data_IF_470120430891
#
_entry.id   IF_470120430891
#
_cell.length_a   1.000
_cell.length_b   1.000
_cell.length_c   1.000
_cell.angle_alpha   90.00
_cell.angle_beta   90.00
_cell.angle_gamma   90.00
#
_symmetry.space_group_name_H-M   'P 1'
#
loop_
_entity.id
_entity.type
_entity.pdbx_description
1 polymer ?
#
# COMPACT_ATOMS: atom_id res chain seq x y z
N UNK A 1 22.39 -11.53 9.55
CA UNK A 1 21.31 -11.16 10.88
C UNK A 1 20.17 -10.78 9.89
N UNK A 2 19.13 -10.26 10.24
CA UNK A 2 18.01 -9.32 9.46
C UNK A 2 17.02 -9.02 11.38
N UNK A 3 17.42 -7.44 11.08
CA UNK A 3 16.40 -6.53 11.78
C UNK A 3 15.89 -4.95 10.90
N UNK A 4 14.25 -5.44 10.87
CA UNK A 4 13.94 -4.38 10.06
C UNK A 4 12.76 -3.91 10.89
N UNK A 5 12.67 -2.51 11.16
CA UNK A 5 11.76 -1.68 12.42
C UNK A 5 11.07 -1.04 11.21
N UNK A 6 10.01 -1.20 11.05
CA UNK A 6 8.39 -0.77 10.77
C UNK A 6 8.55 0.29 11.19
N UNK A 7 7.63 2.18 10.80
CA UNK A 7 7.01 3.03 11.84
C UNK A 7 5.58 2.56 12.24
N UNK A 8 5.22 2.49 11.68
CA UNK A 8 3.50 2.15 11.85
C UNK A 8 3.29 0.29 11.60
N UNK A 9 2.81 -0.59 12.41
CA UNK A 9 2.06 -1.51 12.15
C UNK A 9 0.96 -1.59 11.26
N UNK A 10 0.32 -0.75 11.16
CA UNK A 10 -0.88 -0.57 9.85
C UNK A 10 -0.51 -0.61 8.93
N UNK A 11 0.62 -0.65 8.12
CA UNK A 11 1.36 -0.84 6.53
C UNK A 11 1.44 -2.32 7.05
N UNK A 12 1.96 -3.09 7.73
CA UNK A 12 2.32 -4.62 7.75
C UNK A 12 1.06 -5.23 7.78
N UNK A 13 -0.53 -4.54 8.82
CA UNK A 13 -1.39 -5.32 8.88
C UNK A 13 -1.94 -4.96 7.14
N UNK A 14 -2.67 -4.15 6.82
CA UNK A 14 -2.80 -3.68 5.42
C UNK A 14 -2.45 -4.69 4.35
N UNK A 15 -0.70 -4.86 4.43
CA UNK A 15 -0.41 -6.15 3.24
C UNK A 15 -0.51 -7.06 3.85
N UNK A 16 -0.61 -7.65 4.90
CA UNK A 16 -0.76 -8.76 5.04
C UNK A 16 -2.34 -9.26 4.89
N UNK A 17 -3.41 -8.13 5.05
CA UNK A 17 -5.26 -8.42 4.77
C UNK A 17 -5.09 -7.81 3.53
N UNK A 18 -4.82 -7.65 2.65
CA UNK A 18 -4.65 -7.87 1.09
C UNK A 18 -3.99 -8.80 0.56
N UNK A 19 -2.56 -9.62 0.71
CA UNK A 19 -2.76 -11.04 0.51
C UNK A 19 -3.05 -12.46 1.05
N UNK A 20 -3.50 -12.21 2.22
CA UNK A 20 -3.71 -14.06 2.89
C UNK A 20 -4.42 -14.49 2.66
N UNK A 21 -5.65 -13.85 1.30
CA UNK A 21 -6.62 -14.96 0.60
C UNK A 21 -6.34 -15.54 -0.38
N UNK A 22 -5.10 -15.01 -0.95
CA UNK A 22 -4.61 -15.60 -2.11
C UNK A 22 -2.98 -16.68 -1.58
N UNK A 23 -2.16 -16.07 -0.39
CA UNK A 23 -1.23 -16.93 -0.16
C UNK A 23 -1.80 -16.95 1.18
N UNK A 24 -1.06 -18.93 1.85
CA UNK A 24 -1.09 -19.17 2.98
C UNK A 24 -0.55 -19.23 3.70
N UNK A 25 1.06 -19.31 2.63
CA UNK A 25 2.49 -19.92 3.13
C UNK A 25 3.64 -19.12 1.80
N UNK A 26 4.86 -18.58 2.37
CA UNK A 26 5.23 -17.95 1.53
C UNK A 26 6.55 -17.14 2.11
N UNK A 27 7.73 -17.31 1.48
CA UNK A 27 8.68 -16.42 1.82
C UNK A 27 9.48 -15.26 2.07
N UNK A 28 9.22 -14.83 3.11
CA UNK A 28 10.08 -13.51 3.15
C UNK A 28 11.30 -13.26 3.00
N UNK A 29 11.59 -12.94 1.38
CA UNK A 29 13.36 -12.56 0.76
C UNK A 29 13.85 -11.40 1.00
N UNK A 30 14.60 -11.31 2.16
CA UNK A 30 15.27 -10.58 2.90
C UNK A 30 16.44 -10.27 2.24
N UNK A 31 16.97 -9.16 1.75
CA UNK A 31 18.26 -8.82 1.11
C UNK A 31 18.40 -7.54 1.53
N UNK A 32 19.54 -6.81 0.94
CA UNK A 32 19.89 -5.49 1.56
C UNK A 32 19.32 -4.05 0.83
N UNK A 33 18.36 -4.59 -0.55
CA UNK A 33 17.03 -3.52 -1.33
C UNK A 33 16.13 -3.98 -0.64
N UNK A 34 15.93 -4.66 0.63
CA UNK A 34 14.53 -4.93 1.23
C UNK A 34 14.20 -6.58 1.36
N UNK A 35 12.77 -6.20 1.73
CA UNK A 35 11.68 -7.00 1.92
C UNK A 35 10.83 -7.71 0.48
N UNK A 36 10.86 -8.87 0.48
CA UNK A 36 10.02 -9.10 -0.91
C UNK A 36 9.43 -10.07 -0.32
N UNK A 37 7.87 -10.67 -1.17
CA UNK A 37 7.63 -11.88 -1.15
C UNK A 37 6.46 -11.98 -2.47
N UNK A 38 7.56 -13.49 -2.95
CA UNK A 38 6.67 -13.83 -4.47
C UNK A 38 5.72 -15.12 -4.22
N UNK A 39 4.47 -15.22 -4.70
CA UNK A 39 3.71 -16.06 -4.45
C UNK A 39 2.41 -16.93 -5.43
N UNK A 40 2.02 -17.65 -5.83
CA UNK A 40 0.96 -18.11 -6.95
C UNK A 40 -0.08 -18.35 -5.48
N UNK A 41 -1.11 -18.21 -6.30
CA UNK A 41 -2.43 -18.52 -5.39
C UNK A 41 -2.45 -20.13 -5.76
N UNK A 42 -3.41 -21.18 -5.15
CA UNK A 42 -3.81 -22.49 -5.23
C UNK A 42 -4.26 -22.94 -6.15
N UNK A 43 -4.45 -21.90 -7.03
CA UNK A 43 -5.12 -22.31 -8.76
C UNK A 43 -3.88 -22.35 -9.42
N UNK A 44 -2.73 -21.48 -9.17
CA UNK A 44 -1.98 -20.87 -10.44
C UNK A 44 -2.47 -19.75 -11.49
N UNK A 45 -3.25 -18.75 -10.91
CA UNK A 45 -4.04 -18.74 -11.57
C UNK A 45 -3.97 -16.60 -11.67
N UNK A 46 -3.74 -16.57 -9.77
CA UNK A 46 -2.96 -15.21 -9.86
C UNK A 46 -1.86 -15.44 -8.88
N UNK A 47 -0.49 -14.48 -9.09
CA UNK A 47 0.31 -14.01 -8.75
C UNK A 47 0.54 -13.22 -7.32
N UNK A 48 1.13 -12.64 -6.50
CA UNK A 48 1.35 -11.80 -5.95
C UNK A 48 2.68 -11.47 -5.85
N UNK A 49 3.31 -10.52 -6.24
CA UNK A 49 4.56 -9.89 -6.02
C UNK A 49 4.35 -8.58 -5.08
N UNK A 50 4.72 -8.45 -3.83
CA UNK A 50 5.19 -7.24 -2.61
C UNK A 50 6.56 -7.12 -2.60
N UNK A 51 6.96 -5.92 -2.61
CA UNK A 51 8.30 -5.06 -2.11
C UNK A 51 8.34 -4.44 -1.28
N UNK A 52 9.03 -4.28 -0.18
CA UNK A 52 9.34 -2.99 0.74
C UNK A 52 10.68 -2.87 0.47
N UNK A 53 10.86 -1.72 0.31
CA UNK A 53 12.20 -0.97 0.31
C UNK A 53 13.03 -0.88 1.48
N UNK A 54 14.14 -1.34 1.70
CA UNK A 54 14.79 -0.76 2.76
C UNK A 54 15.39 0.65 3.27
N UNK A 55 15.14 1.64 2.36
CA UNK A 55 15.63 2.66 2.62
C UNK A 55 14.00 3.18 3.53
N UNK A 56 12.74 2.60 3.41
CA UNK A 56 11.64 3.04 3.96
C UNK A 56 11.24 2.90 5.19
N UNK A 57 12.49 1.72 6.06
CA UNK A 57 12.51 1.28 7.12
C UNK A 57 12.70 2.50 7.84
N UNK A 58 12.98 2.49 9.17
CA UNK A 58 13.18 3.38 10.22
C UNK A 58 14.67 3.08 10.38
N UNK A 59 14.75 1.70 10.36
CA UNK A 59 15.96 1.15 10.63
C UNK A 59 16.11 -0.42 9.97
N UNK A 60 16.90 -0.58 9.06
CA UNK A 60 17.03 -1.77 8.53
C UNK A 60 18.20 -2.33 8.05
N UNK A 61 18.49 -3.86 8.57
CA UNK A 61 19.52 -4.29 8.48
C UNK A 61 19.55 -6.14 8.13
N UNK A 62 20.13 -6.20 6.68
CA UNK A 62 20.16 -7.53 6.32
C UNK A 62 21.50 -8.12 5.93
N UNK A 63 22.31 -8.54 6.89
CA UNK A 63 23.63 -9.07 6.53
C UNK A 63 23.51 -10.15 5.21
N UNK A 64 22.78 -10.73 4.95
CA UNK A 64 22.89 -11.70 3.82
C UNK A 64 21.43 -12.39 3.34
N UNK A 65 21.50 -12.50 2.17
CA UNK A 65 19.95 -13.01 1.38
C UNK A 65 19.32 -14.19 2.37
N UNK A 66 18.06 -13.91 2.85
CA UNK A 66 17.64 -14.85 3.66
C UNK A 66 16.33 -14.76 3.57
N UNK A 67 16.01 -15.91 2.98
CA UNK A 67 14.21 -16.71 2.75
C UNK A 67 14.05 -17.14 4.15
N UNK A 68 13.11 -16.09 4.71
CA UNK A 68 11.87 -16.54 5.84
C UNK A 68 10.56 -17.14 5.38
N UNK A 69 10.38 -18.42 5.59
CA UNK A 69 9.24 -18.98 5.38
C UNK A 69 8.25 -18.79 6.21
N UNK A 70 7.16 -18.21 6.49
CA UNK A 70 6.59 -17.90 7.04
C UNK A 70 4.67 -18.67 6.67
N UNK A 71 3.78 -18.74 7.96
CA UNK A 71 2.44 -18.90 7.29
C UNK A 71 1.72 -17.21 7.67
N UNK A 72 1.91 -16.57 6.22
CA UNK A 72 0.89 -15.47 6.64
C UNK A 72 -0.03 -15.06 7.17
N UNK A 73 -1.18 -16.47 7.74
CA UNK A 73 -2.23 -16.79 8.46
C UNK A 73 -1.88 -16.55 10.07
N UNK A 74 -0.89 -16.89 10.15
CA UNK A 74 -0.50 -17.10 11.67
C UNK A 74 0.59 -15.59 12.04
N UNK A 75 1.08 -15.25 11.14
CA UNK A 75 1.97 -13.70 11.32
C UNK A 75 0.88 -12.72 11.43
N UNK A 76 -0.32 -13.02 10.61
CA UNK A 76 -1.22 -11.54 10.42
C UNK A 76 -2.18 -11.98 11.87
N UNK A 77 -1.87 -12.88 12.48
CA UNK A 77 -2.66 -13.20 13.96
C UNK A 77 -2.23 -12.59 15.04
N UNK A 78 -0.74 -12.58 15.09
CA UNK A 78 0.38 -12.06 15.93
C UNK A 78 0.02 -10.71 15.59
N UNK A 79 0.09 -9.89 14.30
CA UNK A 79 0.02 -8.70 13.76
C UNK A 79 -0.96 -7.92 14.83
N UNK A 80 -1.95 -8.53 14.62
CA UNK A 80 -3.41 -8.41 15.03
C UNK A 80 -2.79 -7.71 17.10
N UNK A 81 -2.07 -8.12 17.51
CA UNK A 81 -2.02 -7.64 18.95
C UNK A 81 -0.90 -6.55 18.85
N UNK A 82 -0.27 -5.69 17.87
CA UNK A 82 -0.12 -4.37 17.51
C UNK A 82 -1.22 -3.66 17.34
N UNK A 83 -1.09 -2.14 17.83
CA UNK A 83 -2.05 -0.67 17.77
C UNK A 83 -1.36 -0.39 16.62
N UNK A 84 -2.34 0.21 15.39
CA UNK A 84 -1.96 0.41 14.33
C UNK A 84 -0.66 1.58 14.62
N UNK A 85 -0.47 2.30 15.41
CA UNK A 85 0.48 3.34 15.53
C UNK A 85 1.70 2.96 16.15
N UNK A 86 1.91 1.36 16.29
CA UNK A 86 2.82 0.51 17.60
C UNK A 86 3.79 0.57 16.46
N UNK A 87 4.76 0.69 16.82
CA UNK A 87 6.24 0.34 15.49
C UNK A 87 6.53 -1.26 15.56
N UNK A 88 7.09 -1.45 14.75
CA UNK A 88 7.02 -2.79 14.45
C UNK A 88 8.45 -3.40 13.94
N UNK A 89 9.30 -4.44 14.90
CA UNK A 89 10.97 -4.73 14.58
C UNK A 89 10.47 -6.33 14.10
N UNK A 90 10.42 -6.64 13.08
CA UNK A 90 11.00 -7.76 12.51
C UNK A 90 12.59 -8.42 13.13
N UNK A 91 12.69 -9.30 13.76
CA UNK A 91 14.24 -10.36 14.18
C UNK A 91 14.50 -11.21 13.63
N UNK A 92 15.32 -11.58 12.74
CA UNK A 92 15.64 -12.86 12.72
C UNK A 92 17.11 -12.98 12.78
N UNK A 93 17.92 -14.21 13.12
CA UNK A 93 19.32 -14.84 13.10
C UNK A 93 19.87 -14.89 11.88
N UNK A 94 20.60 -15.46 11.63
CA UNK A 94 21.24 -15.81 10.57
C UNK A 94 20.98 -17.67 9.83
N UNK A 95 20.74 -18.07 11.09
CA UNK A 95 20.35 -19.91 10.60
C UNK A 95 18.94 -20.00 12.10
N UNK A 96 18.01 -18.24 11.85
CA UNK A 96 17.11 -18.50 12.22
C UNK A 96 15.85 -19.80 12.23
N UNK A 97 15.45 -20.43 13.37
CA UNK A 97 13.89 -21.27 13.07
C UNK A 97 12.86 -20.58 13.41
N UNK A 98 13.10 -19.53 13.75
CA UNK A 98 11.94 -18.44 14.22
C UNK A 98 12.07 -16.72 13.86
N UNK A 99 11.72 -16.02 13.73
CA UNK A 99 10.91 -15.39 13.59
C UNK A 99 10.62 -13.76 14.93
N UNK A 100 11.31 -13.47 15.59
CA UNK A 100 10.90 -12.23 16.57
C UNK A 100 10.35 -11.12 15.82
N UNK A 101 9.30 -10.70 16.30
CA UNK A 101 8.71 -9.53 16.42
C UNK A 101 8.13 -8.71 18.24
N UNK A 102 8.56 -7.51 17.33
CA UNK A 102 8.41 -6.22 18.74
C UNK A 102 7.88 -5.20 18.73
N UNK A 103 6.90 -5.35 19.37
CA UNK A 103 6.14 -3.81 18.85
C UNK A 103 6.09 -3.12 20.72
N UNK A 104 6.49 -1.96 19.91
CA UNK A 104 6.28 -1.02 20.73
C UNK A 104 5.73 0.75 20.83
N UNK A 105 5.33 0.64 21.83
CA UNK A 105 4.42 1.89 21.58
C UNK A 105 4.77 3.61 21.71
N UNK A 106 4.52 3.90 21.03
CA UNK A 106 5.22 5.77 20.92
C UNK A 106 4.76 5.78 22.04
N UNK A 107 3.69 5.78 22.65
CA UNK A 107 2.50 6.62 23.51
C UNK A 107 2.48 6.00 24.54
N UNK A 108 2.87 4.90 25.10
CA UNK A 108 2.53 4.39 25.91
C UNK A 108 3.98 3.24 26.24
N UNK A 109 4.14 3.02 27.83
CA UNK A 109 5.40 2.28 28.02
C UNK A 109 5.36 0.92 27.89
N UNK A 110 4.35 0.08 26.66
CA UNK A 110 4.47 -1.11 26.54
C UNK A 110 5.35 -1.41 25.05
N UNK A 111 5.84 -2.77 25.98
CA UNK A 111 6.74 -3.20 24.72
C UNK A 111 6.18 -4.68 24.53
N UNK A 112 6.00 -5.15 23.73
CA UNK A 112 5.38 -6.49 23.63
C UNK A 112 6.46 -7.73 22.65
N UNK A 113 6.70 -8.41 23.51
CA UNK A 113 7.72 -9.29 22.08
C UNK A 113 6.85 -10.98 21.80
N UNK A 114 6.89 -11.19 20.75
CA UNK A 114 6.46 -12.01 20.03
C UNK A 114 7.65 -13.30 19.00
N UNK A 115 7.13 -14.26 18.89
CA UNK A 115 8.22 -15.14 18.50
C UNK A 115 6.91 -16.49 17.63
N UNK A 116 7.43 -16.74 16.21
CA UNK A 116 6.81 -17.64 15.61
C UNK A 116 7.91 -18.58 14.75
N UNK A 117 7.64 -19.72 14.62
CA UNK A 117 8.73 -20.70 13.84
C UNK A 117 8.50 -20.52 12.84
N UNK A 118 9.36 -20.53 11.84
CA UNK A 118 9.76 -20.59 10.40
C UNK A 118 9.59 -21.94 10.17
N UNK A 119 9.49 -21.96 8.91
CA UNK A 119 8.79 -23.39 7.95
C UNK A 119 9.77 -23.23 6.69
N UNK A 120 10.37 -24.35 6.52
CA UNK A 120 11.09 -24.83 5.07
C UNK A 120 9.89 -24.42 4.08
N UNK A 121 10.27 -23.60 3.10
CA UNK A 121 9.04 -23.47 1.72
C UNK A 121 10.58 -23.11 0.79
N UNK A 122 9.94 -24.24 -0.24
CA UNK A 122 10.71 -24.06 -1.76
C UNK A 122 10.61 -22.56 -2.15
N UNK A 123 11.45 -22.33 -2.48
CA UNK A 123 11.67 -20.87 -3.26
C UNK A 123 11.32 -21.03 -4.87
N UNK A 124 10.32 -20.84 -5.32
CA UNK A 124 9.57 -20.95 -6.87
C UNK A 124 9.53 -19.30 -6.98
N UNK A 125 11.14 -18.86 -7.46
CA UNK A 125 10.95 -17.59 -7.89
C UNK A 125 10.53 -17.65 -9.24
N UNK A 126 9.16 -17.16 -9.88
CA UNK A 126 9.15 -16.62 -11.56
C UNK A 126 9.36 -15.47 -11.61
N UNK A 127 10.14 -15.77 -13.23
CA UNK A 127 10.76 -14.33 -13.59
C UNK A 127 9.60 -13.60 -13.84
N UNK A 128 9.47 -12.43 -13.31
CA UNK A 128 8.21 -11.36 -14.51
C UNK A 128 9.50 -10.73 -15.26
N UNK A 129 8.82 -10.80 -16.29
CA UNK A 129 9.05 -9.97 -17.87
C UNK A 129 8.46 -8.84 -17.92
N UNK A 130 10.03 -7.89 -18.32
CA UNK A 130 9.17 -6.84 -18.93
C UNK A 130 8.45 -6.72 -19.88
N UNK A 131 7.08 -6.23 -19.33
CA UNK A 131 6.16 -6.57 -20.54
C UNK A 131 5.66 -4.96 -20.92
N UNK A 132 5.33 -5.00 -22.64
CA UNK A 132 4.65 -3.55 -22.88
C UNK A 132 3.14 -3.55 -23.11
N UNK A 133 2.73 -3.46 -22.40
CA UNK A 133 1.24 -3.09 -21.99
C UNK A 133 0.52 -2.11 -22.94
N UNK A 134 -0.70 -2.66 -23.30
CA UNK A 134 -0.98 -1.59 -24.58
C UNK A 134 -2.02 -0.54 -24.14
N UNK A 135 -2.93 -0.77 -22.99
CA UNK A 135 -3.06 -0.05 -22.01
C UNK A 135 -2.96 0.20 -20.79
N UNK A 136 -2.74 1.57 -20.04
CA UNK A 136 -2.51 1.17 -18.62
C UNK A 136 -3.52 2.43 -18.05
N UNK A 137 -4.07 1.87 -16.90
CA UNK A 137 -5.53 2.96 -16.62
C UNK A 137 -5.03 3.17 -14.81
N UNK A 138 -4.74 4.61 -14.50
CA UNK A 138 -4.53 4.68 -13.59
C UNK A 138 -6.11 5.54 -12.73
N UNK A 139 -6.33 4.64 -11.62
CA UNK A 139 -7.54 5.60 -11.04
C UNK A 139 -7.45 5.80 -9.15
N UNK A 140 -8.57 6.11 -9.36
CA UNK A 140 -8.99 5.94 -7.29
C UNK A 140 -8.88 4.70 -6.62
N UNK A 141 -8.24 3.84 -5.89
CA UNK A 141 -8.06 2.32 -5.57
C UNK A 141 -9.37 2.63 -4.76
N UNK A 142 -9.97 3.22 -4.60
CA UNK A 142 -11.56 3.64 -3.67
C UNK A 142 -12.52 3.03 -4.83
N UNK A 143 -12.40 4.25 -5.99
CA UNK A 143 -13.83 3.39 -6.67
C UNK A 143 -13.28 2.39 -7.36
N UNK A 144 -12.21 1.60 -7.81
CA UNK A 144 -11.72 0.54 -8.54
C UNK A 144 -12.33 -0.46 -7.31
N UNK A 145 -11.79 -0.71 -5.69
CA UNK A 145 -12.22 -1.51 -5.08
C UNK A 145 -14.29 -1.48 -4.94
N UNK A 146 -14.78 -0.03 -4.95
CA UNK A 146 -16.36 -0.21 -5.20
C UNK A 146 -17.20 -0.54 -6.66
N UNK A 147 -16.11 -0.34 -7.55
CA UNK A 147 -16.59 -1.34 -8.43
C UNK A 147 -16.53 -2.65 -8.62
N UNK A 148 -15.16 -3.31 -8.37
CA UNK A 148 -15.43 -4.53 -8.18
C UNK A 148 -16.14 -5.08 -7.11
N UNK A 149 -16.42 -4.39 -5.99
CA UNK A 149 -18.05 -5.10 -5.25
C UNK A 149 -19.25 -4.95 -5.74
N UNK A 150 -19.31 -3.92 -6.56
CA UNK A 150 -20.81 -3.70 -6.98
C UNK A 150 -21.11 -4.51 -8.29
N UNK A 151 -19.86 -4.96 -8.91
CA UNK A 151 -20.39 -5.79 -10.25
C UNK A 151 -20.16 -7.28 -9.46
N UNK A 152 -19.24 -7.69 -8.31
CA UNK A 152 -19.67 -8.96 -7.93
C UNK A 152 -20.96 -9.41 -7.84
N UNK A 153 -21.94 -8.42 -7.22
CA UNK A 153 -22.64 -8.87 -6.28
C UNK A 153 -24.10 -9.44 -8.08
N UNK A 154 -23.26 -9.10 -8.75
CA UNK A 154 -24.16 -9.15 -10.27
C UNK A 154 -23.98 -10.58 -10.76
N UNK A 155 -22.47 -10.59 -11.06
CA UNK A 155 -21.94 -11.93 -11.75
C UNK A 155 -20.65 -12.03 -11.31
N UNK A 156 -19.86 -13.09 -11.50
CA UNK A 156 -18.70 -13.90 -11.03
C UNK A 156 -17.87 -13.22 -12.45
N UNK A 157 -17.76 -12.67 -13.41
CA UNK A 157 -17.16 -12.48 -14.10
C UNK A 157 -16.95 -10.71 -14.56
N UNK A 158 -15.66 -9.98 -15.01
CA UNK A 158 -15.79 -8.49 -15.38
C UNK A 158 -15.55 -8.40 -16.99
N UNK A 159 -15.82 -8.21 -17.83
CA UNK A 159 -15.24 -7.86 -19.09
C UNK A 159 -14.26 -5.90 -18.99
N UNK A 160 -13.36 -6.10 -18.77
CA UNK A 160 -12.36 -4.63 -19.02
C UNK A 160 -12.69 -4.05 -20.13
N UNK A 161 -12.72 -2.96 -20.68
CA UNK A 161 -12.77 -2.49 -22.15
C UNK A 161 -12.02 -1.41 -21.87
N UNK A 162 -10.54 -1.48 -22.52
CA UNK A 162 -10.09 0.13 -22.38
C UNK A 162 -9.87 0.55 -23.75
N UNK A 163 -10.37 1.99 -24.02
CA UNK A 163 -10.89 2.54 -25.55
C UNK A 163 -11.20 4.12 -25.46
N UNK A 164 -10.45 4.58 -26.59
CA UNK A 164 -10.78 6.06 -26.60
C UNK A 164 -11.62 7.05 -26.10
N UNK A 165 -13.01 5.90 -25.37
CA UNK A 165 -13.92 6.42 -24.64
C UNK A 165 -13.55 6.80 -23.25
N UNK A 166 -13.34 5.79 -22.65
CA UNK A 166 -12.51 6.03 -21.56
C UNK A 166 -12.74 4.20 -21.27
N UNK A 167 -12.35 3.87 -20.07
CA UNK A 167 -12.72 2.09 -19.51
C UNK A 167 -13.59 1.75 -18.52
N UNK A 168 -14.19 0.80 -19.57
CA UNK A 168 -15.65 0.43 -19.37
C UNK A 168 -15.54 -1.07 -18.29
N UNK A 169 -15.67 -1.32 -17.23
CA UNK A 169 -16.00 -2.22 -16.68
C UNK A 169 -17.64 -2.99 -16.88
N UNK A 170 -17.85 -3.86 -17.08
CA UNK A 170 -19.08 -4.70 -17.41
C UNK A 170 -19.00 -5.86 -16.77
N UNK A 171 -20.33 -5.93 -16.37
CA UNK A 171 -21.21 -7.45 -15.57
C UNK A 171 -22.19 -7.73 -16.02
N UNK A 172 -22.34 -9.58 -16.87
CA UNK A 172 -23.74 -9.85 -16.62
C UNK A 172 -23.82 -11.23 -15.76
N UNK A 173 -24.88 -11.48 -15.26
CA UNK A 173 -25.50 -12.70 -14.73
C UNK A 173 -27.02 -12.93 -14.26
N UNK A 174 -27.25 -13.88 -13.52
CA UNK A 174 -28.58 -14.30 -13.38
C UNK A 174 -29.40 -13.00 -12.98
N UNK A 175 -29.36 -12.26 -12.26
CA UNK A 175 -29.94 -11.07 -11.55
C UNK A 175 -30.12 -10.31 -12.41
N UNK A 176 -28.84 -10.14 -13.16
CA UNK A 176 -29.53 -8.45 -14.25
C UNK A 176 -27.72 -8.51 -14.89
N UNK A 177 -27.52 -7.14 -16.05
CA UNK A 177 -26.01 -6.94 -15.83
C UNK A 177 -25.95 -5.41 -15.57
N UNK A 178 -24.57 -4.89 -15.28
CA UNK A 178 -24.30 -4.19 -14.48
C UNK A 178 -22.80 -3.15 -15.75
N UNK A 179 -22.80 -1.97 -16.00
CA UNK A 179 -21.73 -1.39 -16.81
C UNK A 179 -21.40 -0.36 -16.32
N UNK A 180 -20.01 0.35 -15.91
CA UNK A 180 -19.51 1.52 -15.71
C UNK A 180 -18.78 1.38 -16.43
N UNK A 181 -18.39 3.48 -16.79
CA UNK A 181 -17.43 3.84 -17.94
C UNK A 181 -17.13 4.93 -16.70
N UNK A 182 -15.54 5.06 -16.97
CA UNK A 182 -14.54 5.93 -16.26
C UNK A 182 -14.51 6.85 -17.66
N UNK A 183 -14.18 8.06 -17.90
CA UNK A 183 -13.74 9.12 -18.67
C UNK A 183 -12.41 9.47 -18.37
N UNK A 184 -11.50 9.62 -19.45
CA UNK A 184 -9.91 10.05 -18.82
C UNK A 184 -10.32 11.66 -18.04
N UNK A 185 -10.14 11.90 -16.69
CA UNK A 185 -10.08 13.25 -16.13
C UNK A 185 -9.39 14.51 -17.56
N UNK A 186 -9.88 15.78 -17.35
CA UNK A 186 -9.61 16.94 -18.20
C UNK A 186 -8.19 17.13 -17.80
N UNK A 187 -6.94 16.88 -18.24
CA UNK A 187 -5.54 17.92 -17.07
C UNK A 187 -4.99 16.81 -16.63
N UNK A 188 -4.81 15.53 -16.47
CA UNK A 188 -3.94 14.23 -16.28
C UNK A 188 -3.05 13.62 -17.45
N UNK A 189 -2.19 14.31 -18.05
CA UNK A 189 -1.40 14.09 -19.14
C UNK A 189 0.31 14.35 -18.57
N UNK A 190 0.52 13.01 -17.69
CA UNK A 190 1.65 12.78 -16.66
C UNK A 190 2.82 12.86 -18.15
N UNK A 191 3.41 13.63 -18.99
CA UNK A 191 4.33 13.21 -20.23
C UNK A 191 5.16 12.33 -19.84
N UNK A 192 5.46 11.32 -20.50
CA UNK A 192 6.72 10.39 -20.49
C UNK A 192 7.95 10.83 -20.51
N UNK A 193 8.62 11.26 -19.78
CA UNK A 193 10.07 11.26 -19.35
C UNK A 193 11.19 10.24 -19.85
N UNK A 194 10.93 10.40 -21.40
CA UNK A 194 12.42 9.32 -21.88
C UNK A 194 13.82 9.93 -21.48
N UNK A 195 14.59 8.83 -20.09
CA UNK A 195 15.96 9.54 -20.03
C UNK A 195 16.93 9.43 -21.07
N UNK A 196 17.22 10.66 -21.65
CA UNK A 196 17.92 10.67 -22.77
C UNK A 196 19.31 11.52 -22.26
N UNK A 197 20.23 10.45 -21.77
CA UNK A 197 21.95 10.80 -21.45
C UNK A 197 22.68 11.88 -22.07
N UNK A 198 22.43 12.88 -21.26
CA UNK A 198 23.30 13.68 -21.31
C UNK A 198 24.55 13.85 -20.43
N UNK A 199 25.74 13.29 -20.84
CA UNK A 199 27.43 13.47 -20.34
C UNK A 199 27.27 14.60 -20.28
N UNK A 200 27.85 15.10 -18.91
CA UNK A 200 28.72 16.43 -18.61
C UNK A 200 29.74 16.45 -18.14
N UNK A 201 30.51 16.70 -18.47
CA UNK A 201 32.14 16.31 -18.41
C UNK A 201 32.35 17.55 -16.69
N UNK A 202 33.71 17.42 -15.75
CA UNK A 202 33.51 18.21 -14.47
C UNK A 202 34.55 19.18 -15.29
N UNK A 203 34.15 20.67 -15.31
CA UNK A 203 35.44 21.68 -14.91
C UNK A 203 34.52 23.15 -14.74
N UNK A 204 34.90 23.83 -13.66
CA UNK A 204 34.60 24.88 -12.77
C UNK A 204 34.82 25.30 -12.14
N UNK A 205 35.42 24.95 -11.40
CA UNK A 205 35.87 25.97 -10.06
C UNK A 205 35.58 27.32 -9.66
N UNK A 206 34.80 27.67 -8.70
CA UNK A 206 34.73 28.92 -8.30
C UNK A 206 33.81 28.61 -6.74
N UNK A 207 34.31 28.86 -5.48
CA UNK A 207 35.36 30.02 -5.21
C UNK A 207 33.96 30.65 -4.31
N UNK A 208 34.58 30.63 -2.54
CA UNK A 208 33.74 30.71 -0.97
C UNK A 208 33.41 32.59 -1.15
N UNK A 209 32.56 32.43 -0.66
CA UNK A 209 32.36 33.70 -0.13
C UNK A 209 31.37 33.52 1.13
N UNK A 210 32.35 33.83 2.15
CA UNK A 210 31.91 33.66 3.69
C UNK A 210 31.64 35.26 3.85
N UNK A 211 30.46 35.21 4.96
CA UNK A 211 30.34 36.69 5.41
C UNK A 211 29.58 36.55 6.66
N UNK A 212 30.82 36.95 7.75
CA UNK A 212 30.96 37.34 8.89
C UNK A 212 29.72 38.37 9.55
N UNK A 213 29.15 38.27 10.93
CA UNK A 213 28.49 39.24 11.26
C UNK A 213 28.25 39.07 12.66
N UNK A 214 29.44 39.97 13.45
CA UNK A 214 29.93 39.70 15.06
C UNK A 214 29.19 40.64 15.52
N UNK A 215 28.78 40.05 16.95
CA UNK A 215 29.32 41.03 18.52
C UNK A 215 27.83 42.16 18.71
N UNK A 216 27.08 41.94 19.58
CA UNK A 216 27.85 41.74 21.16
C UNK A 216 26.34 41.27 22.35
N UNK A 217 26.30 41.30 23.32
CA UNK A 217 25.46 40.88 24.47
C UNK A 217 25.15 41.80 25.80
N UNK A 218 24.24 41.60 26.46
CA UNK A 218 24.05 42.28 27.61
C UNK A 218 22.93 40.91 28.19
N UNK A 219 23.41 40.00 29.46
CA UNK A 219 23.93 40.18 30.83
C UNK A 219 22.67 40.47 31.85
N UNK A 220 22.20 39.94 32.60
CA UNK A 220 21.69 39.47 33.72
C UNK A 220 20.39 40.92 34.18
N UNK A 221 19.51 40.31 34.97
CA UNK A 221 19.90 39.57 36.25
C UNK A 221 18.51 39.29 37.11
N UNK A 222 18.36 38.38 37.75
CA UNK A 222 17.81 37.36 38.59
C UNK A 222 16.97 38.41 39.12
N UNK A 223 15.98 37.23 39.97
CA UNK A 223 14.70 37.84 41.27
C UNK A 223 13.91 36.75 41.58
N UNK A 224 14.15 36.36 42.86
CA UNK A 224 13.41 34.80 43.36
C UNK A 224 12.23 35.87 43.61
N UNK A 225 10.94 35.36 43.92
CA UNK A 225 10.62 34.81 45.41
C UNK A 225 8.69 34.36 45.50
N UNK A 226 9.17 33.09 46.15
CA UNK A 226 7.97 32.25 46.70
C UNK A 226 6.59 32.97 46.97
N UNK A 227 5.75 31.92 47.93
CA UNK A 227 4.63 31.64 48.55
C UNK A 227 3.78 32.06 48.26
N UNK A 228 2.42 30.79 48.60
CA UNK A 228 0.93 30.61 48.74
C UNK A 228 0.13 30.98 48.72
N UNK A 229 -1.41 30.89 48.74
CA UNK A 229 -1.94 30.15 49.48
C UNK A 229 -3.10 29.01 49.04
N UNK A 230 -4.01 28.73 49.59
CA UNK A 230 -5.15 27.99 49.69
C UNK A 230 -6.39 27.99 49.42
N UNK A 231 -7.13 27.43 48.26
CA UNK A 231 -8.40 27.43 49.19
C UNK A 231 -9.55 27.01 47.77
N UNK A 232 -10.27 26.17 48.13
CA UNK A 232 -12.15 25.78 47.33
C UNK A 232 -12.93 25.70 48.19
N UNK A 233 -14.35 26.41 48.21
CA UNK A 233 -14.96 25.32 47.22
C UNK A 233 -16.41 25.91 46.46
N UNK A 234 -17.11 25.34 45.16
CA UNK A 234 -18.39 25.03 44.99
C UNK A 234 -19.49 26.22 45.22
N UNK A 235 -20.09 25.85 43.86
CA UNK A 235 -21.73 26.18 43.71
C UNK A 235 -22.26 25.41 42.44
N UNK A 236 -23.47 24.95 43.51
CA UNK A 236 -23.92 23.69 42.18
C UNK A 236 -25.59 24.57 42.09
N UNK A 237 -26.32 24.48 41.32
CA UNK A 237 -27.65 24.04 40.14
C UNK A 237 -28.51 25.29 39.91
N UNK A 238 -29.32 25.70 39.27
CA UNK A 238 -30.67 24.83 38.72
C UNK A 238 -30.79 25.61 37.43
N UNK A 239 -31.13 24.60 36.66
CA UNK A 239 -32.37 24.62 35.78
C UNK A 239 -32.41 25.45 34.42
N UNK A 240 -32.58 25.51 33.57
CA UNK A 240 -34.06 25.47 32.08
C UNK A 240 -33.55 25.20 31.10
N UNK A 241 -34.62 24.30 30.51
CA UNK A 241 -34.46 23.85 28.87
C UNK A 241 -34.37 24.72 27.96
N UNK A 242 -33.88 24.05 27.15
CA UNK A 242 -34.67 23.71 25.07
C UNK A 242 -33.99 23.11 24.28
N UNK A 243 -34.75 22.31 23.85
CA UNK A 243 -34.34 21.31 22.77
C UNK A 243 -34.00 21.55 21.51
N UNK A 244 -32.56 21.39 20.91
CA UNK A 244 -32.31 21.39 19.26
C UNK A 244 -31.45 20.03 19.17
N UNK A 245 -32.00 19.78 17.96
CA UNK A 245 -31.38 18.43 17.05
C UNK A 245 -30.22 18.99 16.97
N UNK A 246 -29.68 17.73 17.52
CA UNK A 246 -28.35 16.92 17.44
C UNK A 246 -27.93 16.61 15.63
N UNK A 247 -27.70 17.73 15.15
CA UNK A 247 -27.07 17.81 13.47
C UNK A 247 -25.43 17.26 13.56
N UNK A 248 -25.35 15.80 13.50
CA UNK A 248 -23.91 15.00 13.54
C UNK A 248 -23.44 15.82 12.22
N UNK A 249 -22.26 16.69 12.94
CA UNK A 249 -21.50 17.14 11.99
C UNK A 249 -20.16 16.20 10.93
N UNK A 250 -20.98 15.56 9.64
CA UNK A 250 -20.33 14.91 8.78
C UNK A 250 -19.09 15.23 8.85
N UNK A 251 -17.98 14.60 9.08
CA UNK A 251 -16.26 14.55 9.07
C UNK A 251 -16.69 14.78 7.42
N UNK A 252 -15.83 16.13 6.64
CA UNK A 252 -15.60 16.14 5.48
C UNK A 252 -14.37 15.21 5.04
N UNK A 253 -14.36 14.32 4.76
CA UNK A 253 -13.11 13.96 4.32
C UNK A 253 -12.85 14.98 3.10
N UNK A 254 -11.75 15.25 2.80
CA UNK A 254 -10.94 15.99 1.86
C UNK A 254 -10.72 14.72 0.62
N UNK A 255 -11.57 14.09 0.17
CA UNK A 255 -11.07 13.20 -1.07
C UNK A 255 -10.77 14.30 -2.24
N UNK A 256 -9.92 14.70 -2.52
CA UNK A 256 -9.04 15.71 -3.57
C UNK A 256 -9.49 14.51 -4.68
N UNK A 257 -10.76 14.63 -5.68
CA UNK A 257 -11.14 13.33 -6.72
C UNK A 257 -9.56 13.39 -7.49
N UNK A 258 -9.79 11.65 -7.09
CA UNK A 258 -8.20 11.56 -7.72
C UNK A 258 -8.60 11.06 -9.61
N UNK A 259 -8.32 12.12 -10.25
CA UNK A 259 -8.88 12.00 -11.53
C UNK A 259 -8.55 10.11 -12.04
N UNK A 260 -9.01 10.27 -13.19
CA UNK A 260 -8.68 9.25 -14.05
C UNK A 260 -7.84 9.76 -15.45
N UNK A 261 -6.41 8.62 -15.44
CA UNK A 261 -5.78 8.68 -16.49
C UNK A 261 -5.67 7.09 -17.29
N UNK A 262 -5.78 7.22 -18.25
CA UNK A 262 -5.59 6.32 -19.61
C UNK A 262 -4.55 6.55 -20.44
N UNK A 263 -3.44 5.70 -20.59
CA UNK A 263 -2.53 5.71 -22.08
C UNK A 263 -2.64 4.64 -22.48
N UNK A 264 -3.52 4.81 -23.85
CA UNK A 264 -4.07 3.72 -24.53
C UNK A 264 -2.88 3.73 -26.44
N UNK A 265 -2.34 3.01 -26.12
CA UNK A 265 -1.52 2.56 -27.50
C UNK A 265 -2.14 1.67 -28.37
N UNK A 266 -3.33 0.78 -27.78
CA UNK A 266 -4.55 -0.39 -28.33
C UNK A 266 -5.65 -0.32 -27.65
N UNK A 267 -6.72 -0.85 -28.57
CA UNK A 267 -7.87 -1.32 -27.58
C UNK A 267 -7.59 -2.49 -26.95
N UNK A 268 -7.88 -2.61 -25.56
CA UNK A 268 -7.96 -3.61 -25.02
C UNK A 268 -9.11 -4.41 -24.45
N UNK A 269 -9.46 -5.83 -24.31
CA UNK A 269 -10.88 -5.92 -24.01
C UNK A 269 -10.63 -7.65 -23.32
N UNK A 270 -10.19 -7.40 -22.01
CA UNK A 270 -10.19 -8.84 -21.31
C UNK A 270 -11.62 -9.05 -20.40
N UNK A 271 -11.75 -9.78 -19.98
CA UNK A 271 -12.46 -10.82 -19.04
C UNK A 271 -11.97 -11.28 -17.52
N UNK A 272 -12.20 -11.23 -16.50
CA UNK A 272 -11.41 -11.60 -15.78
C UNK A 272 -12.77 -12.04 -14.31
N UNK A 273 -11.97 -12.71 -13.49
CA UNK A 273 -12.69 -13.36 -12.35
C UNK A 273 -12.90 -12.21 -11.02
N UNK A 274 -13.77 -11.97 -11.09
CA UNK A 274 -14.11 -10.56 -10.28
C UNK A 274 -14.02 -10.86 -8.47
N UNK A 275 -13.97 -12.10 -8.70
CA UNK A 275 -13.41 -12.96 -7.11
C UNK A 275 -11.79 -12.46 -6.66
N UNK A 276 -11.01 -12.52 -7.87
CA UNK A 276 -9.60 -12.22 -7.96
C UNK A 276 -9.40 -10.77 -7.26
N UNK A 277 -10.66 -10.06 -8.25
CA UNK A 277 -10.15 -8.47 -8.33
C UNK A 277 -10.90 -7.85 -7.32
N UNK A 278 -12.00 -8.11 -6.67
CA UNK A 278 -12.62 -8.07 -5.15
C UNK A 278 -11.26 -8.50 -4.27
N UNK A 279 -10.93 -9.51 -4.48
CA UNK A 279 -9.25 -9.48 -3.25
C UNK A 279 -8.55 -8.59 -3.24
N UNK A 280 -7.80 -8.17 -5.03
CA UNK A 280 -6.92 -7.22 -4.78
C UNK A 280 -7.03 -6.03 -4.29
N UNK A 281 -8.46 -5.76 -4.82
CA UNK A 281 -8.94 -4.24 -3.98
C UNK A 281 -9.17 -4.18 -2.78
N UNK A 282 -8.82 -4.99 -1.83
CA UNK A 282 -8.76 -5.09 -0.44
C UNK A 282 -7.72 -4.59 -0.10
N UNK A 283 -6.18 -3.94 -0.82
CA UNK A 283 -5.28 -3.08 -1.02
C UNK A 283 -5.76 -1.80 -1.12
N UNK A 284 -7.07 -0.79 -1.27
CA UNK A 284 -7.09 0.22 -1.41
C UNK A 284 -7.09 0.88 -0.18
N UNK A 285 -6.60 0.22 1.20
CA UNK A 285 -6.00 1.09 2.20
C UNK A 285 -4.73 1.71 1.84
N UNK A 286 -3.70 1.13 1.18
CA UNK A 286 -2.57 0.94 1.10
C UNK A 286 -2.38 2.49 0.34
N UNK A 287 -2.78 2.45 -0.82
CA UNK A 287 -2.52 3.31 -2.07
C UNK A 287 -3.49 4.50 -2.60
N UNK A 288 -3.24 5.30 -2.51
CA UNK A 288 -4.60 6.16 -2.94
C UNK A 288 -5.24 5.85 -4.73
N UNK A 289 -3.66 5.31 -5.06
CA UNK A 289 -4.46 5.05 -6.77
C UNK A 289 -3.70 3.58 -7.09
N UNK A 290 -4.57 3.26 -7.57
CA UNK A 290 -4.30 1.74 -8.63
C UNK A 290 -3.97 1.72 -10.56
N UNK A 291 -2.89 1.15 -10.74
CA UNK A 291 -2.79 1.09 -12.08
C UNK A 291 -3.60 -0.05 -12.74
N UNK A 292 -3.70 -0.10 -13.60
CA UNK A 292 -4.23 -1.71 -14.19
C UNK A 292 -3.71 -1.55 -15.28
N UNK A 293 -2.35 -2.38 -15.90
CA UNK A 293 -2.06 -2.63 -16.99
C UNK A 293 -2.38 -3.93 -17.84
N UNK A 294 -2.50 -3.86 -18.97
CA UNK A 294 -3.27 -4.67 -19.71
C UNK A 294 -3.08 -4.64 -21.25
N UNK A 295 -2.77 -5.52 -21.89
CA UNK A 295 -2.69 -6.23 -23.54
C UNK A 295 -3.14 -7.39 -23.89
N UNK A 296 -3.83 -7.42 -24.48
CA UNK A 296 -4.31 -9.07 -25.09
C UNK A 296 -3.71 -10.73 -24.73
N UNK A 297 -2.85 -10.44 -24.61
CA UNK A 297 -1.90 -11.61 -24.50
C UNK A 297 -0.92 -12.24 -23.13
N UNK A 298 -1.02 -10.82 -22.22
CA UNK A 298 -0.44 -11.00 -20.97
C UNK A 298 -1.32 -10.97 -19.80
N UNK A 299 -1.05 -11.39 -18.46
CA UNK A 299 -2.15 -11.07 -17.39
C UNK A 299 -2.16 -9.76 -17.07
N UNK A 300 -3.32 -9.95 -16.80
CA UNK A 300 -3.81 -8.07 -16.04
C UNK A 300 -2.28 -8.29 -14.79
N UNK A 301 -2.09 -6.95 -15.32
CA UNK A 301 -0.96 -6.04 -13.88
C UNK A 301 -1.74 -5.24 -13.19
N UNK A 302 -2.17 -5.43 -12.02
CA UNK A 302 -2.72 -4.59 -10.73
C UNK A 302 -1.67 -4.12 -10.11
N UNK A 303 -1.28 -2.81 -9.99
CA UNK A 303 -0.53 -2.26 -8.89
C UNK A 303 -0.99 -1.24 -8.33
N UNK A 304 -0.51 -1.11 -6.93
CA UNK A 304 -0.57 -0.59 -5.88
C UNK A 304 0.78 0.09 -5.34
N UNK A 305 1.32 1.18 -5.75
CA UNK A 305 2.27 1.99 -4.86
C UNK A 305 2.26 3.15 -3.89
N UNK A 306 2.69 2.30 -3.14
CA UNK A 306 2.19 3.06 -0.97
C UNK A 306 4.04 3.22 -1.04
N UNK A 307 4.12 4.11 -0.22
CA UNK A 307 5.24 5.16 0.49
C UNK A 307 6.51 4.15 0.74
N UNK A 308 5.86 2.81 1.56
CA UNK A 308 7.25 2.29 1.60
C UNK A 308 7.57 0.89 0.57
N UNK A 309 6.86 1.18 -0.59
CA UNK A 309 6.98 -0.08 -1.42
C UNK A 309 6.11 -0.44 -2.57
N UNK A 310 5.58 -1.04 -3.20
CA UNK A 310 5.20 -1.53 -4.30
C UNK A 310 4.71 -3.04 -4.38
N UNK A 311 3.05 -2.61 -4.10
CA UNK A 311 2.18 -4.31 -4.23
C UNK A 311 1.85 -4.65 -5.47
N UNK A 312 2.52 -5.63 -6.38
CA UNK A 312 1.45 -6.26 -7.45
C UNK A 312 0.88 -7.49 -7.71
N UNK A 313 -0.08 -7.48 -8.40
CA UNK A 313 -1.14 -8.79 -8.48
C UNK A 313 -1.20 -8.92 -9.88
N UNK A 314 -1.09 -10.38 -10.56
CA UNK A 314 -1.22 -10.66 -12.01
C UNK A 314 -1.98 -11.60 -12.08
N UNK A 315 -3.08 -11.11 -12.45
CA UNK A 315 -4.10 -12.67 -13.01
C UNK A 315 -4.66 -12.64 -14.35
N UNK A 316 -4.27 -13.66 -14.59
CA UNK A 316 -4.87 -14.85 -16.15
C UNK A 316 -5.90 -14.12 -16.66
N UNK A 317 -6.78 -13.82 -17.58
CA UNK A 317 -7.72 -13.46 -18.20
C UNK A 317 -8.16 -14.41 -18.53
N UNK A 318 -9.49 -14.43 -18.06
CA UNK A 318 -10.84 -15.80 -18.54
C UNK A 318 -10.67 -16.22 -20.21
N UNK A 319 -10.34 -17.54 -20.77
CA UNK A 319 -10.34 -17.33 -22.07
C UNK A 319 -11.73 -17.62 -22.45
N UNK A 320 -12.54 -16.79 -23.05
CA UNK A 320 -13.81 -16.41 -24.25
C UNK A 320 -13.63 -17.63 -25.21
N UNK A 321 -13.80 -18.91 -25.27
CA UNK A 321 -14.31 -19.53 -25.90
C UNK A 321 -14.73 -18.64 -27.18
N UNK A 322 -13.64 -18.00 -28.21
CA UNK A 322 -13.89 -17.40 -29.55
C UNK A 322 -14.84 -19.06 -30.23
N UNK A 323 -15.60 -19.32 -30.53
CA UNK A 323 -16.61 -19.62 -31.47
C UNK A 323 -15.83 -19.49 -32.69
N UNK A 324 -14.79 -19.99 -33.15
CA UNK A 324 -14.27 -20.10 -34.58
C UNK A 324 -15.79 -20.25 -35.31
N UNK A 325 -16.03 -18.92 -36.17
CA UNK A 325 -17.21 -18.95 -37.37
C UNK A 325 -16.37 -19.38 -38.38
#
# INVERSE_FOLDING_TARGET
MLEARVKQASVLKKLLDAIKELVTDGNLDCTDEGIALQAMDNSHVALVSLKLLADQFEAYRCDRNMPLGVNLTSLTKILKCAKDNDVVTLKAADDADSLGLVFESPKEDRVGEYEMKLMDIDQEHLGIPDTQYDATITMSSAEFQRICRDLAALGESVKIEASKEGVRFSSEGEVGSGSVLLKQSAGTERGGGSSKNVKRDPDEEEEEEEEEEDRKPDVDEEGEDEVDDEDRPKKRKAANGKAKTAKKSKAVSSDEDVGVSIILEKQVSLTFSLKYLSNFAKSAPLAREVSLNMSNDVPLLVQFDFEQGTLQFFLAPKVSHISDE
#
